data_IF_755261140724
#
_entry.id   IF_755261140724
#
_cell.length_a   1.000
_cell.length_b   1.000
_cell.length_c   1.000
_cell.angle_alpha   90.00
_cell.angle_beta   90.00
_cell.angle_gamma   90.00
#
_symmetry.space_group_name_H-M   'P 1'
#
loop_
_entity.id
_entity.type
_entity.pdbx_description
1 polymer ?
#
# COMPACT_ATOMS: atom_id res chain seq x y z
N UNK A 1 -4.53 7.93 -10.36
CA UNK A 1 -3.79 7.39 -9.83
C UNK A 1 -2.74 7.28 -9.10
N UNK A 2 -2.28 7.73 -8.07
CA UNK A 2 -0.94 7.45 -7.36
C UNK A 2 -0.20 6.73 -6.86
N UNK A 3 0.24 5.47 -7.32
CA UNK A 3 0.75 4.21 -6.49
C UNK A 3 2.39 4.46 -6.56
N UNK A 4 2.61 3.16 -5.51
CA UNK A 4 4.33 2.87 -5.16
C UNK A 4 4.76 2.03 -5.80
N UNK A 5 6.15 2.02 -6.40
CA UNK A 5 6.41 1.01 -6.30
C UNK A 5 7.99 -0.07 -5.29
N UNK A 6 7.68 -1.35 -5.50
CA UNK A 6 8.95 -2.57 -4.78
C UNK A 6 9.55 -3.21 -5.73
N UNK A 7 10.43 -4.05 -4.93
CA UNK A 7 10.75 -4.61 -5.97
C UNK A 7 10.01 -6.24 -6.54
N UNK A 8 8.73 -6.20 -6.18
CA UNK A 8 7.82 -7.06 -6.40
C UNK A 8 6.70 -6.59 -7.63
N UNK A 9 7.34 -5.08 -7.82
CA UNK A 9 6.06 -4.49 -9.24
C UNK A 9 5.40 -3.03 -8.07
N UNK A 10 4.45 -2.37 -8.29
CA UNK A 10 3.49 -2.05 -7.86
C UNK A 10 3.05 -2.74 -6.19
N UNK A 11 2.90 -1.58 -5.60
CA UNK A 11 2.34 -2.27 -4.47
C UNK A 11 1.02 -1.31 -3.89
N UNK A 12 -0.10 -1.63 -3.86
CA UNK A 12 -1.35 -1.53 -3.57
C UNK A 12 -1.79 -0.97 -2.31
N UNK A 13 -0.54 -1.58 -1.44
CA UNK A 13 -1.42 -1.24 0.13
C UNK A 13 -1.30 0.48 0.50
N UNK A 14 -1.15 1.15 -0.37
CA UNK A 14 -1.11 2.58 -0.24
C UNK A 14 -1.39 3.03 -2.00
N UNK A 15 -2.40 3.76 -2.20
CA UNK A 15 -2.66 4.43 -3.38
C UNK A 15 -3.62 5.66 -3.00
N UNK A 16 -3.35 6.24 -3.89
CA UNK A 16 -4.63 7.80 -3.90
C UNK A 16 -4.80 7.57 -5.28
N UNK A 17 -6.54 7.91 -5.08
CA UNK A 17 -6.96 7.89 -6.30
C UNK A 17 -8.08 9.03 -6.53
N UNK A 18 -7.88 9.72 -7.15
CA UNK A 18 -8.70 11.03 -7.57
C UNK A 18 -10.41 10.64 -8.00
N UNK A 19 -10.97 11.29 -7.11
CA UNK A 19 -12.64 11.38 -7.53
C UNK A 19 -13.03 11.70 -8.75
N UNK A 20 -13.35 10.57 -9.83
CA UNK A 20 -13.54 11.35 -11.02
C UNK A 20 -14.57 10.07 -11.44
N UNK A 21 -15.18 10.25 -13.13
CA UNK A 21 -15.24 8.82 -13.81
C UNK A 21 -14.78 7.76 -13.99
N UNK A 22 -13.04 8.26 -14.41
CA UNK A 22 -12.67 6.93 -14.92
C UNK A 22 -12.46 6.36 -12.92
N UNK A 23 -12.03 6.80 -12.01
CA UNK A 23 -11.91 5.98 -11.11
C UNK A 23 -12.95 5.11 -10.63
N UNK A 24 -14.01 5.81 -11.04
CA UNK A 24 -15.20 4.80 -10.66
C UNK A 24 -15.01 3.48 -11.55
N UNK A 25 -15.06 3.69 -12.69
CA UNK A 25 -14.60 2.77 -13.84
C UNK A 25 -13.83 1.85 -13.32
N UNK A 26 -12.73 2.36 -13.09
CA UNK A 26 -11.15 1.35 -13.00
C UNK A 26 -11.30 0.42 -11.70
N UNK A 27 -12.15 1.34 -10.25
CA UNK A 27 -12.39 0.07 -9.60
C UNK A 27 -13.54 -0.77 -9.77
N UNK A 28 -14.62 -0.22 -10.42
CA UNK A 28 -15.62 -1.86 -10.60
C UNK A 28 -14.90 -2.73 -11.24
N UNK A 29 -14.21 -2.31 -12.23
CA UNK A 29 -13.74 -3.32 -13.45
C UNK A 29 -12.35 -4.11 -11.82
N UNK A 30 -11.81 -3.14 -11.41
CA UNK A 30 -10.73 -4.34 -10.51
C UNK A 30 -12.09 -5.05 -9.45
N UNK A 31 -12.85 -4.83 -9.09
CA UNK A 31 -13.98 -5.43 -8.33
C UNK A 31 -14.59 -6.76 -8.72
N UNK A 32 -14.66 -6.43 -10.24
CA UNK A 32 -14.91 -7.40 -11.54
C UNK A 32 -14.21 -8.63 -11.26
N UNK A 33 -13.02 -8.04 -11.59
CA UNK A 33 -11.69 -9.53 -11.78
C UNK A 33 -11.21 -9.64 -10.59
N UNK A 34 -11.34 -9.17 -9.33
CA UNK A 34 -10.72 -9.79 -7.99
C UNK A 34 -11.79 -10.23 -7.31
N UNK A 35 -13.15 -10.63 -7.81
CA UNK A 35 -14.13 -10.89 -7.19
C UNK A 35 -14.59 -12.28 -7.78
N UNK A 36 -14.25 -12.74 -9.29
CA UNK A 36 -14.45 -13.69 -10.27
C UNK A 36 -13.90 -14.69 -9.45
N UNK A 37 -13.27 -14.92 -8.41
CA UNK A 37 -12.85 -16.52 -7.90
C UNK A 37 -11.68 -17.03 -9.34
N UNK A 38 -10.85 -16.14 -9.73
CA UNK A 38 -10.08 -16.61 -10.70
C UNK A 38 -9.03 -17.39 -10.12
N UNK A 39 -9.58 -18.73 -9.72
CA UNK A 39 -8.85 -19.93 -8.91
C UNK A 39 -7.41 -20.25 -9.93
N UNK A 40 -7.51 -20.04 -10.84
CA UNK A 40 -6.39 -20.06 -12.16
C UNK A 40 -6.32 -18.99 -12.64
N UNK A 41 -5.21 -18.17 -11.91
CA UNK A 41 -4.38 -17.10 -12.49
C UNK A 41 -4.27 -17.48 -14.36
N UNK A 42 -4.83 -16.52 -15.31
CA UNK A 42 -4.06 -16.68 -16.32
C UNK A 42 -2.30 -17.18 -16.28
N UNK A 43 -1.90 -17.76 -17.12
CA UNK A 43 -0.80 -18.60 -17.30
C UNK A 43 0.78 -17.26 -17.12
N UNK A 44 0.45 -16.02 -17.50
CA UNK A 44 1.10 -14.65 -17.55
C UNK A 44 0.70 -14.29 -16.31
N UNK A 45 -0.01 -14.35 -15.19
CA UNK A 45 0.13 -13.77 -14.00
C UNK A 45 1.61 -13.78 -13.34
N UNK A 46 1.16 -12.64 -11.99
CA UNK A 46 2.70 -12.39 -11.40
C UNK A 46 2.49 -13.94 -10.34
N UNK A 47 3.11 -14.48 -9.89
CA UNK A 47 3.22 -16.12 -9.26
C UNK A 47 2.76 -15.91 -7.80
N UNK A 48 3.02 -14.39 -7.18
CA UNK A 48 2.14 -13.90 -5.91
C UNK A 48 0.29 -13.89 -5.99
N UNK A 49 -0.19 -14.00 -6.84
CA UNK A 49 -1.38 -13.52 -7.22
C UNK A 49 -2.30 -14.10 -6.41
N UNK A 50 -2.16 -15.40 -6.30
CA UNK A 50 -3.10 -15.62 -5.07
C UNK A 50 -3.19 -15.19 -3.99
N UNK A 51 -1.75 -14.28 -3.51
CA UNK A 51 -1.79 -13.89 -2.26
C UNK A 51 -2.10 -12.26 -1.97
N UNK A 52 -2.43 -11.44 -3.24
CA UNK A 52 -2.82 -10.76 -3.44
C UNK A 52 -3.46 -10.11 -4.61
N UNK A 53 -4.60 -10.93 -4.58
CA UNK A 53 -5.45 -10.97 -5.97
C UNK A 53 -5.70 -9.38 -6.26
N UNK A 54 -5.89 -8.34 -5.57
CA UNK A 54 -6.19 -7.16 -6.11
C UNK A 54 -4.65 -6.57 -7.02
N UNK A 55 -3.94 -6.42 -5.68
CA UNK A 55 -2.75 -6.04 -6.46
C UNK A 55 -2.29 -6.69 -7.73
N UNK A 56 -2.02 -7.33 -8.38
CA UNK A 56 -2.18 -8.39 -9.23
C UNK A 56 -3.70 -7.75 -10.27
N UNK A 57 -4.47 -7.76 -10.57
CA UNK A 57 -5.29 -7.53 -11.01
C UNK A 57 -5.03 -6.02 -11.69
N UNK A 58 -4.76 -5.19 -10.22
CA UNK A 58 -4.40 -3.68 -10.90
C UNK A 58 -3.17 -3.69 -11.52
N UNK A 59 -2.14 -4.82 -11.59
CA UNK A 59 -1.10 -4.42 -12.14
C UNK A 59 -0.83 -5.49 -13.65
N UNK A 60 -2.34 -5.96 -13.86
CA UNK A 60 -2.68 -7.05 -15.03
C UNK A 60 -3.21 -5.35 -15.73
N UNK A 61 -4.18 -4.91 -15.57
CA UNK A 61 -4.71 -3.58 -15.95
C UNK A 61 -3.99 -2.38 -16.36
N UNK A 62 -3.00 -2.12 -15.99
CA UNK A 62 -1.88 -1.38 -15.87
C UNK A 62 -1.16 -1.63 -16.86
N UNK A 63 -0.96 -2.64 -17.82
CA UNK A 63 -0.51 -3.38 -18.94
C UNK A 63 -1.46 -2.50 -20.32
N UNK A 64 -2.83 -2.36 -19.92
CA UNK A 64 -3.31 -1.67 -21.08
C UNK A 64 -3.42 -0.19 -20.66
N UNK A 65 -3.12 0.30 -22.32
CA UNK A 65 -2.21 1.65 -22.57
C UNK A 65 -3.63 3.02 -22.05
N UNK A 66 -4.76 2.98 -21.71
CA UNK A 66 -6.20 3.29 -21.29
C UNK A 66 -6.01 3.44 -19.73
N UNK A 67 -5.28 2.25 -19.00
CA UNK A 67 -5.00 2.74 -17.42
C UNK A 67 -4.09 2.95 -17.25
N UNK A 68 -2.83 2.66 -17.51
CA UNK A 68 -1.55 2.99 -17.33
C UNK A 68 -1.14 4.71 -17.51
N UNK A 69 -2.23 5.38 -18.70
CA UNK A 69 -1.68 6.78 -19.06
C UNK A 69 -2.53 7.64 -17.61
N UNK A 70 -2.82 6.88 -16.75
CA UNK A 70 -4.11 7.48 -15.66
C UNK A 70 -3.27 7.16 -14.21
N UNK A 71 -2.25 6.50 -14.56
CA UNK A 71 -1.44 5.82 -13.42
C UNK A 71 -0.14 6.66 -13.42
N UNK A 72 0.17 7.10 -12.12
CA UNK A 72 2.06 7.75 -11.73
C UNK A 72 2.27 6.73 -10.84
N UNK A 73 3.33 5.72 -11.61
CA UNK A 73 4.18 5.46 -10.65
C UNK A 73 5.06 6.27 -9.90
N UNK A 74 5.67 6.37 -8.18
CA UNK A 74 6.32 6.78 -7.78
C UNK A 74 7.30 5.63 -7.03
N UNK A 75 8.40 6.09 -6.15
CA UNK A 75 9.46 5.44 -5.62
C UNK A 75 8.58 5.18 -4.33
N UNK A 76 9.04 3.66 -3.50
CA UNK A 76 8.11 3.76 -2.05
C UNK A 76 8.31 4.39 -1.51
N UNK A 77 9.23 5.09 -0.96
CA UNK A 77 9.37 5.29 0.46
C UNK A 77 8.90 7.08 0.35
N UNK A 78 8.54 7.42 -0.89
CA UNK A 78 7.14 8.68 -0.87
C UNK A 78 6.07 8.55 0.16
N UNK A 79 5.03 7.30 0.03
CA UNK A 79 4.14 7.42 0.96
C UNK A 79 3.91 5.97 1.48
N UNK A 80 5.02 5.18 1.37
CA UNK A 80 4.56 3.82 1.29
C UNK A 80 5.96 2.35 1.95
N UNK A 81 7.07 3.30 2.90
CA UNK A 81 8.22 3.34 3.44
C UNK A 81 7.99 1.83 4.47
N UNK A 82 9.03 0.71 4.21
CA UNK A 82 9.07 -0.33 4.85
C UNK A 82 9.53 -0.55 5.99
N UNK A 83 9.35 -0.95 7.08
CA UNK A 83 9.87 -1.16 8.49
C UNK A 83 10.36 -2.93 7.98
N UNK A 84 11.15 -2.60 7.91
CA UNK A 84 12.39 -3.93 7.45
C UNK A 84 11.86 -5.14 6.97
N UNK A 85 11.15 -5.07 6.30
CA UNK A 85 10.48 -6.13 4.72
C UNK A 85 11.39 -5.10 3.52
N UNK A 86 11.80 -4.47 3.52
CA UNK A 86 12.14 -3.44 2.26
C UNK A 86 12.84 -4.88 1.29
N UNK A 87 13.05 -5.00 0.28
CA UNK A 87 13.97 -5.76 -0.74
C UNK A 87 14.59 -4.98 -1.11
N UNK A 88 14.58 -3.55 -1.49
CA UNK A 88 15.54 -2.58 -1.68
C UNK A 88 15.72 -1.71 -0.72
N UNK A 89 17.03 -1.06 -0.12
CA UNK A 89 17.76 -0.27 0.76
C UNK A 89 16.75 0.56 0.78
N UNK A 90 16.44 1.65 -0.56
CA UNK A 90 15.77 2.23 -0.93
C UNK A 90 14.25 2.69 -0.49
N UNK A 91 13.88 1.42 -0.35
CA UNK A 91 12.43 1.16 0.43
C UNK A 91 12.43 0.98 1.46
N UNK A 92 13.23 1.00 2.32
CA UNK A 92 12.97 0.95 3.65
C UNK A 92 12.91 2.55 4.33
N UNK A 93 12.24 2.44 5.72
CA UNK A 93 11.72 3.45 6.09
C UNK A 93 13.27 4.16 6.40
N UNK A 94 12.93 5.66 6.63
CA UNK A 94 14.04 6.56 7.35
C UNK A 94 12.77 7.49 8.16
N UNK A 95 13.68 8.21 9.34
CA UNK A 95 13.44 9.13 9.82
C UNK A 95 12.46 10.38 8.58
N UNK A 96 11.07 11.19 8.93
CA UNK A 96 10.97 11.90 8.15
C UNK A 96 10.26 11.63 6.98
N UNK A 97 10.20 10.38 6.70
CA UNK A 97 9.18 9.54 5.61
C UNK A 97 7.73 9.67 5.99
N UNK A 98 7.13 9.81 5.33
CA UNK A 98 5.57 10.27 5.36
C UNK A 98 4.80 9.59 5.47
N UNK A 99 4.77 7.89 5.47
CA UNK A 99 3.91 6.74 6.08
C UNK A 99 5.34 5.83 5.82
N UNK A 100 4.43 4.84 6.84
CA UNK A 100 5.08 3.86 7.30
C UNK A 100 4.24 2.52 7.07
N UNK A 101 4.48 1.34 5.93
CA UNK A 101 3.88 0.55 5.75
C UNK A 101 4.61 -1.09 6.63
N UNK A 102 3.48 -1.70 7.66
CA UNK A 102 4.07 -2.61 8.54
C UNK A 102 3.01 -4.08 7.04
N UNK A 103 3.71 -3.90 5.89
CA UNK A 103 3.55 -4.82 5.38
C UNK A 103 3.64 -6.34 5.40
N UNK A 104 2.88 -7.51 5.39
CA UNK A 104 3.23 -8.86 5.28
C UNK A 104 3.05 -9.16 6.85
N UNK A 105 2.66 -11.01 7.07
CA UNK A 105 2.84 -11.56 8.16
C UNK A 105 3.72 -10.61 9.49
N UNK A 106 3.23 -10.43 11.08
CA UNK A 106 3.80 -10.03 11.36
C UNK A 106 3.68 -8.41 11.96
N UNK A 107 2.65 -7.93 10.38
CA UNK A 107 2.94 -6.64 10.90
C UNK A 107 2.56 -5.66 11.96
N UNK A 108 1.75 -6.55 12.67
CA UNK A 108 1.02 -5.58 14.30
C UNK A 108 2.53 -6.00 15.36
N UNK A 109 3.00 -7.20 15.37
CA UNK A 109 4.05 -6.94 16.09
C UNK A 109 5.50 -6.13 15.38
N UNK A 110 6.04 -5.84 14.33
CA UNK A 110 6.56 -4.68 14.33
C UNK A 110 6.17 -3.55 14.12
N UNK A 111 4.97 -3.22 13.92
CA UNK A 111 4.05 -1.48 14.36
C UNK A 111 4.55 -1.56 15.91
N UNK A 112 4.30 -2.62 16.62
CA UNK A 112 4.41 -1.98 18.24
C UNK A 112 5.99 -1.98 18.59
N UNK A 113 6.79 -2.00 17.48
CA UNK A 113 8.66 -2.68 18.15
C UNK A 113 8.85 -1.15 17.61
N UNK A 114 8.47 -0.56 16.18
CA UNK A 114 8.71 0.54 15.60
C UNK A 114 8.15 1.48 16.66
N UNK A 115 6.72 1.37 16.54
CA UNK A 115 6.44 2.29 17.85
C UNK A 115 6.98 2.70 19.40
N UNK A 116 7.39 1.52 19.60
CA UNK A 116 8.01 1.47 20.70
C UNK A 116 9.36 2.25 20.96
N UNK A 117 10.04 2.32 19.99
CA UNK A 117 11.29 3.29 19.69
C UNK A 117 11.47 4.39 18.55
N UNK A 118 10.34 4.87 17.79
CA UNK A 118 10.33 6.06 17.09
C UNK A 118 8.50 6.87 17.70
N UNK A 119 7.93 5.98 18.30
CA UNK A 119 6.24 6.78 19.03
C UNK A 119 6.79 7.65 20.25
N UNK A 120 6.35 9.09 19.61
CA UNK A 120 6.82 9.82 20.82
C UNK A 120 5.27 10.26 21.25
N UNK A 121 5.30 9.34 22.38
CA UNK A 121 3.93 9.57 23.40
C UNK A 121 3.98 11.00 24.34
N UNK A 122 3.26 12.00 24.02
CA UNK A 122 3.53 13.53 24.61
C UNK A 122 2.61 13.13 26.20
N UNK A 123 3.35 12.75 26.64
CA UNK A 123 3.08 11.93 28.39
C UNK A 123 2.62 13.83 28.70
N UNK A 124 2.48 14.27 27.97
CA UNK A 124 2.02 15.67 28.90
C UNK A 124 0.49 16.26 28.46
N UNK A 125 -0.24 14.77 27.59
CA UNK A 125 -1.73 15.58 27.27
C UNK A 125 -2.77 14.02 28.14
N UNK A 126 -2.26 13.66 28.87
CA UNK A 126 -2.86 12.08 29.66
C UNK A 126 -3.33 13.08 30.64
N UNK A 127 -2.51 14.09 31.40
CA UNK A 127 -3.01 14.66 32.90
C UNK A 127 -3.47 15.77 33.29
N UNK A 128 -3.96 16.00 31.97
CA UNK A 128 -4.87 17.81 31.96
C UNK A 128 -6.05 17.47 31.51
N UNK A 129 -6.45 15.92 31.29
CA UNK A 129 -8.19 16.60 30.86
C UNK A 129 -9.13 15.87 32.02
N UNK A 130 -8.79 15.28 33.39
CA UNK A 130 -9.14 14.86 34.70
C UNK A 130 -10.27 15.62 35.51
N UNK A 131 -9.93 17.22 35.65
CA UNK A 131 -10.56 17.93 36.66
C UNK A 131 -11.31 19.10 35.59
N UNK A 132 -12.19 18.63 35.19
CA UNK A 132 -13.18 20.24 34.94
C UNK A 132 -14.43 19.19 34.69
N UNK A 133 -15.40 18.61 35.30
CA UNK A 133 -16.86 18.55 34.54
C UNK A 133 -17.86 17.62 35.65
#
# INVERSE_FOLDING_TARGET
>A
MIITRDCNGINTGTQFIHNSTWAFMFIAEVCMHSGAGIRDGPGDWPTWWSWHPEQAVVWKLMEEDRIRNHVKVLPQRLFNSYAGQACDPEGTVHEGDFMVHFAGPGGKPRFNDYWSKHGRLDADTAENGRNSL
#
